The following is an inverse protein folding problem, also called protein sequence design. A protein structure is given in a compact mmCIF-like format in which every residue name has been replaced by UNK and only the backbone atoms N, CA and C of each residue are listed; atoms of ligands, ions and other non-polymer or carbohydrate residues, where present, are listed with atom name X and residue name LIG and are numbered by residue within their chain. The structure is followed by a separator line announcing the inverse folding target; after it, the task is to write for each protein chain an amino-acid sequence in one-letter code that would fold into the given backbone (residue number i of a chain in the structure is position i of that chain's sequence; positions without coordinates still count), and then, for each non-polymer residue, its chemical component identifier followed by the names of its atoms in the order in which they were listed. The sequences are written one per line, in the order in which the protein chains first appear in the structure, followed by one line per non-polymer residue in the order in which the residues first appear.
data_IF_641189410426
#
_entry.id   IF_641189410426
#
_cell.length_a   1.000
_cell.length_b   1.000
_cell.length_c   1.000
_cell.angle_alpha   90.00
_cell.angle_beta   90.00
_cell.angle_gamma   90.00
#
_symmetry.space_group_name_H-M   'P 1'
#
loop_
_entity.id
_entity.type
_entity.pdbx_description
1 polymer ?
#
# COMPACT_ATOMS: atom_id res chain seq x y z
N UNK A 1 21.63 -4.52 -11.94
CA UNK A 1 20.54 -4.04 -11.16
C UNK A 1 19.38 -5.27 -11.27
N UNK A 2 18.58 -6.08 -10.89
CA UNK A 2 17.14 -7.03 -11.11
C UNK A 2 16.28 -5.50 -11.35
N UNK A 3 15.33 -5.95 -12.50
CA UNK A 3 14.39 -5.39 -13.20
C UNK A 3 13.55 -5.89 -12.13
N UNK A 4 12.76 -4.98 -11.89
CA UNK A 4 11.16 -4.99 -11.01
C UNK A 4 10.30 -5.59 -11.95
N UNK A 5 9.66 -6.77 -10.85
CA UNK A 5 8.62 -8.03 -11.48
C UNK A 5 7.49 -7.38 -11.40
N UNK A 6 6.74 -7.26 -12.14
CA UNK A 6 4.95 -6.32 -12.47
C UNK A 6 4.15 -7.81 -12.83
N UNK A 7 3.42 -7.94 -11.95
CA UNK A 7 2.51 -8.72 -11.80
C UNK A 7 0.85 -7.89 -12.21
N UNK A 8 0.51 -8.37 -13.71
CA UNK A 8 -0.74 -8.08 -14.08
C UNK A 8 -1.76 -8.92 -14.33
N UNK A 9 -3.10 -8.45 -13.49
CA UNK A 9 -4.12 -9.70 -13.25
C UNK A 9 -5.21 -9.23 -14.00
N UNK A 10 -5.67 -9.93 -15.27
CA UNK A 10 -6.84 -9.27 -16.15
C UNK A 10 -6.96 -10.31 -17.05
N UNK A 11 -8.16 -10.65 -17.27
CA UNK A 11 -9.06 -11.95 -18.17
C UNK A 11 -8.95 -11.15 -19.79
N UNK A 12 -8.71 -10.20 -19.87
CA UNK A 12 -8.84 -9.69 -21.07
C UNK A 12 -7.71 -9.18 -22.13
N UNK A 13 -7.06 -9.99 -23.23
CA UNK A 13 -5.83 -10.30 -23.39
C UNK A 13 -5.42 -8.81 -24.24
N UNK A 14 -6.62 -7.67 -24.74
CA UNK A 14 -5.83 -6.76 -25.10
C UNK A 14 -5.57 -5.56 -24.13
N UNK A 15 -6.19 -5.75 -22.75
CA UNK A 15 -5.58 -4.65 -21.71
C UNK A 15 -4.29 -5.38 -21.41
N UNK A 16 -3.94 -6.96 -21.19
CA UNK A 16 -2.87 -7.43 -21.17
C UNK A 16 -1.73 -6.79 -22.08
N UNK A 17 -1.60 -6.85 -23.58
CA UNK A 17 -1.06 -6.36 -24.51
C UNK A 17 -0.70 -5.12 -23.87
N UNK A 18 -1.72 -4.17 -24.06
CA UNK A 18 -1.51 -3.11 -23.65
C UNK A 18 -0.46 -2.49 -22.36
N UNK A 19 -0.90 -3.29 -21.49
CA UNK A 19 -0.42 -3.19 -20.02
C UNK A 19 1.33 -3.63 -20.48
N UNK A 20 1.41 -4.74 -21.04
CA UNK A 20 3.08 -5.49 -21.26
C UNK A 20 3.82 -4.25 -21.99
N UNK A 21 3.04 -3.67 -23.16
CA UNK A 21 4.09 -2.60 -23.61
C UNK A 21 4.21 -1.41 -22.90
N UNK A 22 3.36 -1.18 -21.83
CA UNK A 22 3.56 -0.16 -20.94
C UNK A 22 4.82 -0.26 -19.83
N UNK A 23 4.60 -1.59 -19.52
CA UNK A 23 5.86 -2.56 -18.41
C UNK A 23 7.30 -2.60 -19.13
N UNK A 24 7.06 -2.80 -20.26
CA UNK A 24 8.36 -3.57 -20.66
C UNK A 24 9.26 -2.38 -21.13
N UNK A 25 8.14 -1.19 -22.05
CA UNK A 25 8.88 -0.21 -22.81
C UNK A 25 9.57 1.03 -21.55
N UNK A 26 8.81 0.36 -20.11
CA UNK A 26 10.28 1.53 -18.77
C UNK A 26 11.05 0.85 -18.53
N UNK A 27 11.52 -0.83 -18.66
CA UNK A 27 12.69 -1.33 -18.34
C UNK A 27 12.39 -2.42 -17.34
N UNK A 28 10.95 -2.99 -16.81
CA UNK A 28 10.51 -3.58 -15.73
C UNK A 28 9.94 -5.02 -16.73
N UNK A 29 10.18 -6.16 -15.89
CA UNK A 29 9.36 -7.30 -16.18
C UNK A 29 7.98 -7.65 -15.91
N UNK A 30 7.59 -8.08 -17.07
CA UNK A 30 5.54 -8.28 -17.24
C UNK A 30 5.48 -9.70 -17.14
N UNK A 31 4.43 -10.40 -15.97
CA UNK A 31 4.11 -10.93 -15.84
C UNK A 31 2.64 -10.72 -16.14
N UNK A 32 2.31 -11.80 -16.48
CA UNK A 32 0.73 -11.64 -16.29
C UNK A 32 0.15 -13.37 -15.62
N UNK A 33 -1.48 -13.14 -14.99
CA UNK A 33 -2.44 -13.94 -14.38
C UNK A 33 -3.59 -13.32 -15.11
N UNK A 34 -4.74 -14.73 -15.52
CA UNK A 34 -6.00 -14.55 -16.32
C UNK A 34 -6.91 -14.75 -15.04
N UNK A 35 -6.80 -15.55 -14.16
CA UNK A 35 -7.56 -15.56 -13.16
C UNK A 35 -7.31 -15.60 -11.52
N UNK A 36 -7.75 -15.43 -10.61
CA UNK A 36 -7.43 -15.32 -9.51
C UNK A 36 -6.53 -16.60 -9.03
N UNK A 37 -6.82 -18.20 -8.75
CA UNK A 37 -6.16 -19.05 -9.05
C UNK A 37 -4.30 -18.92 -9.56
N UNK A 38 -4.93 -18.25 -10.89
CA UNK A 38 -3.35 -17.99 -11.27
C UNK A 38 -2.36 -17.54 -10.82
N UNK A 39 -3.08 -16.12 -10.28
CA UNK A 39 -2.27 -15.31 -9.83
C UNK A 39 -2.01 -15.67 -8.61
N UNK A 40 -2.08 -16.61 -7.36
CA UNK A 40 -2.09 -16.85 -6.14
C UNK A 40 -1.14 -18.15 -6.69
N UNK A 41 -1.06 -18.50 -7.68
CA UNK A 41 -0.19 -19.15 -7.76
C UNK A 41 1.14 -18.48 -8.26
N UNK A 42 1.33 -18.06 -9.16
CA UNK A 42 2.13 -17.38 -9.46
C UNK A 42 2.66 -16.24 -8.21
N UNK A 43 2.75 -15.61 -7.65
CA UNK A 43 2.57 -14.98 -6.51
C UNK A 43 3.47 -15.56 -5.59
N UNK A 44 3.10 -17.14 -5.01
CA UNK A 44 3.20 -17.76 -4.24
C UNK A 44 4.53 -18.30 -4.47
N UNK A 45 4.85 -18.93 -5.65
CA UNK A 45 5.96 -19.23 -6.19
C UNK A 45 7.56 -18.29 -6.28
N UNK A 46 6.95 -16.84 -6.78
CA UNK A 46 8.06 -15.65 -6.68
C UNK A 46 7.29 -14.61 -6.71
N UNK A 47 6.89 -14.14 -5.45
CA UNK A 47 6.35 -12.65 -5.44
C UNK A 47 7.01 -11.45 -6.16
N UNK A 48 5.52 -10.82 -6.64
CA UNK A 48 6.26 -9.49 -8.04
C UNK A 48 6.48 -8.31 -6.91
N UNK A 49 7.29 -7.72 -7.20
CA UNK A 49 7.56 -6.47 -6.97
C UNK A 49 6.37 -5.12 -7.10
N UNK A 50 5.58 -6.03 -7.55
CA UNK A 50 4.08 -4.92 -7.30
C UNK A 50 3.23 -5.52 -8.85
N UNK A 51 1.92 -5.54 -7.67
CA UNK A 51 0.71 -5.82 -9.08
C UNK A 51 -0.10 -4.94 -9.52
N UNK A 52 -0.68 -5.45 -10.76
CA UNK A 52 -1.67 -4.33 -10.95
C UNK A 52 -3.23 -5.57 -11.34
N UNK A 53 -4.91 -5.31 -10.55
CA UNK A 53 -5.43 -6.05 -10.57
C UNK A 53 -6.27 -5.38 -11.08
N UNK A 54 -7.21 -6.08 -12.14
CA UNK A 54 -8.59 -5.80 -12.71
C UNK A 54 -9.57 -5.91 -11.26
N UNK A 55 -10.33 -5.49 -10.79
CA UNK A 55 -11.96 -5.94 -9.82
C UNK A 55 -12.76 -7.36 -10.68
N UNK A 56 -12.59 -7.18 -12.38
CA UNK A 56 -13.39 -7.58 -13.23
C UNK A 56 -12.39 -8.69 -13.95
N UNK A 57 -12.99 -9.83 -13.38
CA UNK A 57 -11.86 -10.91 -13.77
C UNK A 57 -12.67 -12.02 -14.27
N UNK A 58 -13.62 -12.05 -15.46
CA UNK A 58 -14.15 -12.76 -15.70
C UNK A 58 -15.38 -13.43 -14.71
N UNK A 59 -15.43 -14.30 -14.44
CA UNK A 59 -16.11 -15.31 -13.26
C UNK A 59 -15.28 -15.03 -11.80
N UNK A 60 -14.15 -14.64 -11.56
CA UNK A 60 -13.72 -14.03 -10.63
C UNK A 60 -13.46 -12.36 -10.34
N UNK A 61 -13.42 -12.39 -8.85
CA UNK A 61 -13.97 -11.66 -8.13
C UNK A 61 -12.32 -10.86 -7.76
N UNK A 62 -11.51 -9.72 -8.33
CA UNK A 62 -10.05 -8.93 -8.40
C UNK A 62 -10.22 -8.15 -6.31
N UNK A 63 -11.55 -8.19 -5.77
CA UNK A 63 -11.60 -7.14 -4.67
C UNK A 63 -10.71 -8.52 -3.53
N UNK A 64 -11.33 -9.83 -4.12
CA UNK A 64 -10.75 -10.83 -2.97
C UNK A 64 -9.71 -11.42 -3.07
N UNK A 65 -9.11 -11.63 -4.47
CA UNK A 65 -7.75 -11.46 -4.39
C UNK A 65 -6.45 -11.19 -3.82
N UNK A 66 -7.15 -9.78 -3.69
CA UNK A 66 -6.18 -8.27 -3.06
C UNK A 66 -6.47 -8.65 -1.20
N UNK A 67 -7.71 -8.35 -0.75
CA UNK A 67 -7.96 -9.32 0.52
C UNK A 67 -6.94 -10.51 0.85
N UNK A 68 -6.63 -11.46 -0.01
CA UNK A 68 -6.08 -12.94 0.14
C UNK A 68 -4.72 -12.00 0.39
N UNK A 69 -4.14 -11.42 -0.58
CA UNK A 69 -3.01 -11.15 -0.62
C UNK A 69 -2.79 -10.25 0.51
N UNK A 70 -3.35 -9.85 1.20
CA UNK A 70 -3.16 -8.34 2.30
C UNK A 70 -2.83 -9.93 3.21
N UNK A 71 -3.01 -10.71 3.66
CA UNK A 71 -2.83 -11.97 4.54
C UNK A 71 -1.86 -12.40 4.05
N UNK A 72 -1.45 -12.59 3.24
CA UNK A 72 -0.18 -13.92 2.64
C UNK A 72 0.83 -13.26 2.25
N UNK A 73 0.79 -12.20 1.65
CA UNK A 73 2.29 -11.04 0.79
C UNK A 73 1.91 -10.08 0.97
N UNK A 74 2.94 -9.13 1.38
CA UNK A 74 4.09 -7.85 1.26
C UNK A 74 3.86 -6.59 0.17
N UNK A 75 3.53 -7.27 -1.32
CA UNK A 75 4.22 -6.63 -1.92
C UNK A 75 2.90 -5.42 -2.59
N UNK A 76 2.97 -3.88 -3.20
CA UNK A 76 2.12 -3.29 -3.20
C UNK A 76 1.41 -3.17 -4.68
N UNK A 77 -0.62 -3.42 -4.21
CA UNK A 77 -1.35 -3.53 -5.25
C UNK A 77 -1.95 -2.72 -5.65
N UNK A 78 -2.18 -2.11 -6.78
CA UNK A 78 -3.10 -0.93 -7.85
C UNK A 78 -3.97 -1.94 -8.50
N UNK A 79 -5.28 -1.42 -8.21
CA UNK A 79 -6.29 -1.53 -8.87
C UNK A 79 -6.15 -0.73 -9.63
N UNK A 80 -7.05 -1.21 -11.39
CA UNK A 80 -6.84 -0.61 -12.61
C UNK A 80 -8.16 -1.21 -12.54
N UNK A 81 -9.38 -0.87 -12.51
CA UNK A 81 -10.44 -1.21 -13.27
C UNK A 81 -11.61 -0.75 -13.56
N UNK A 82 -12.77 -0.59 -14.81
CA UNK A 82 -13.73 -0.37 -15.16
C UNK A 82 -15.15 0.57 -13.82
N UNK A 83 -14.89 -0.03 -12.71
CA UNK A 83 -15.52 0.53 -11.71
C UNK A 83 -15.26 1.44 -11.23
N UNK A 84 -15.75 2.93 -11.61
CA UNK A 84 -15.44 4.22 -11.63
C UNK A 84 -16.47 5.10 -10.28
N UNK A 85 -17.28 4.32 -9.46
CA UNK A 85 -18.16 4.72 -8.20
C UNK A 85 -17.19 5.47 -7.49
N UNK A 86 -17.11 6.46 -6.38
CA UNK A 86 -16.45 6.50 -5.78
C UNK A 86 -16.21 5.67 -4.23
N UNK A 87 -17.78 4.73 -4.56
CA UNK A 87 -17.31 3.62 -3.34
C UNK A 87 -16.62 2.80 -3.71
N UNK A 88 -16.43 2.32 -4.95
CA UNK A 88 -15.45 1.06 -5.37
C UNK A 88 -13.97 1.00 -4.91
N UNK A 89 -13.68 2.75 -5.23
CA UNK A 89 -12.46 3.50 -4.92
C UNK A 89 -11.84 2.95 -3.39
N UNK A 90 -12.99 3.77 -2.66
CA UNK A 90 -13.34 3.26 -1.32
C UNK A 90 -13.08 1.94 -0.90
N UNK A 91 -13.60 1.14 -1.12
CA UNK A 91 -13.78 -0.48 -1.12
C UNK A 91 -12.20 -0.92 -1.35
N UNK A 92 -11.91 -0.71 -2.42
CA UNK A 92 -10.68 -1.19 -3.64
C UNK A 92 -9.60 -1.03 -2.06
N UNK A 93 -9.33 0.38 -1.48
CA UNK A 93 -8.54 0.64 -0.84
C UNK A 93 -8.88 0.58 0.71
N UNK A 94 -9.98 0.13 1.33
CA UNK A 94 -10.51 -0.22 2.41
C UNK A 94 -9.91 -2.18 2.35
N UNK A 95 -9.56 -2.83 1.00
CA UNK A 95 -9.56 -4.16 0.92
C UNK A 95 -7.78 -4.48 1.36
N UNK A 96 -7.21 -3.30 0.79
CA UNK A 96 -5.47 -2.94 1.03
C UNK A 96 -4.74 -2.43 -0.15
N UNK A 97 -5.50 -2.28 -1.29
CA UNK A 97 -4.71 -1.15 -2.43
C UNK A 97 -4.10 -0.34 -2.13
N UNK A 98 -3.03 -0.09 -2.62
CA UNK A 98 -2.07 0.65 -2.58
C UNK A 98 -2.37 1.96 -3.26
N UNK A 99 -3.41 1.48 -4.26
CA UNK A 99 -3.99 2.83 -5.10
C UNK A 99 -4.99 2.18 -6.37
N UNK A 100 -5.82 3.27 -6.59
CA UNK A 100 -6.74 2.84 -7.48
C UNK A 100 -7.11 3.55 -8.53
N UNK A 101 -6.85 2.91 -9.53
CA UNK A 101 -7.19 3.94 -10.72
C UNK A 101 -8.78 3.39 -11.58
N UNK A 102 -8.96 4.01 -12.42
CA UNK A 102 -10.57 4.26 -13.04
C UNK A 102 -10.15 3.79 -14.68
N UNK A 103 -10.51 2.74 -15.54
CA UNK A 103 -10.29 2.48 -16.85
C UNK A 103 -11.11 3.64 -17.47
N UNK A 104 -11.17 4.30 -18.59
CA UNK A 104 -9.41 4.42 -19.31
C UNK A 104 -8.35 4.85 -18.67
N UNK A 105 -7.53 4.45 -18.24
CA UNK A 105 -6.07 5.03 -17.88
C UNK A 105 -5.40 5.39 -18.57
N UNK A 106 -4.55 6.76 -18.53
CA UNK A 106 -3.69 7.07 -19.19
C UNK A 106 -2.20 6.36 -19.30
N UNK A 107 -1.73 6.22 -20.33
CA UNK A 107 -0.23 5.48 -20.03
C UNK A 107 0.85 6.02 -19.16
N UNK A 108 0.94 7.22 -18.87
CA UNK A 108 2.22 7.78 -18.35
C UNK A 108 1.47 8.00 -17.26
N UNK A 109 0.13 8.16 -16.56
CA UNK A 109 -0.31 8.24 -15.45
C UNK A 109 -0.20 6.39 -14.66
N UNK A 110 -0.25 5.46 -15.67
CA UNK A 110 -0.25 4.17 -14.90
C UNK A 110 1.42 4.02 -14.83
N UNK A 111 2.04 4.44 -15.54
CA UNK A 111 3.65 4.46 -15.32
C UNK A 111 4.35 5.17 -14.01
N UNK A 112 3.76 6.25 -14.35
CA UNK A 112 3.55 7.42 -12.93
C UNK A 112 3.28 6.54 -11.54
N UNK A 113 2.45 5.63 -11.12
CA UNK A 113 1.95 5.21 -10.47
C UNK A 113 2.39 3.86 -9.99
N UNK A 114 2.64 3.23 -11.20
CA UNK A 114 3.81 1.88 -10.90
C UNK A 114 5.03 2.44 -10.41
N UNK A 115 5.99 3.37 -11.21
CA UNK A 115 7.07 3.73 -10.40
C UNK A 115 6.99 4.40 -9.28
N UNK A 116 6.01 5.16 -8.85
CA UNK A 116 5.77 5.39 -7.19
C UNK A 116 5.23 4.27 -6.20
N UNK A 117 4.66 3.25 -6.81
CA UNK A 117 4.88 1.77 -6.20
C UNK A 117 5.94 1.24 -5.91
N UNK A 118 6.90 1.43 -6.74
CA UNK A 118 8.05 0.29 -6.65
C UNK A 118 8.84 1.03 -5.93
N UNK A 119 9.01 2.28 -6.09
CA UNK A 119 10.04 3.31 -5.12
C UNK A 119 9.73 3.09 -3.66
N UNK A 120 8.35 3.24 -3.66
CA UNK A 120 7.58 2.75 -2.16
C UNK A 120 8.06 1.37 -1.68
N UNK A 121 7.84 0.35 -2.13
CA UNK A 121 8.45 -1.23 -2.22
C UNK A 121 9.75 -1.30 -1.81
N UNK A 122 11.04 -0.59 -1.99
CA UNK A 122 12.34 -0.42 -1.88
C UNK A 122 13.00 0.59 -0.45
N UNK A 123 13.53 -0.19 0.63
CA UNK A 123 14.15 0.52 1.69
C UNK A 123 14.95 1.53 0.99
N UNK A 124 14.49 2.88 1.20
CA UNK A 124 14.97 3.99 0.58
C UNK A 124 16.25 3.92 1.30
N UNK A 125 17.20 4.11 0.03
CA UNK A 125 18.55 4.09 0.41
C UNK A 125 19.13 5.35 0.72
N UNK A 126 18.53 6.30 1.01
CA UNK A 126 18.69 7.86 1.43
C UNK A 126 18.44 8.13 2.85
N UNK A 127 18.81 6.92 3.59
CA UNK A 127 19.06 7.17 5.18
C UNK A 127 20.12 5.48 5.00
N UNK A 128 21.80 6.26 5.41
CA UNK A 128 22.52 5.81 6.30
C UNK A 128 22.18 5.74 7.51
N UNK A 129 21.14 6.26 8.48
CA UNK A 129 20.83 6.04 9.34
C UNK A 129 19.68 4.88 9.34
N UNK A 130 20.40 3.53 9.75
CA UNK A 130 19.01 2.28 9.58
C UNK A 130 17.94 2.65 9.95
N UNK A 131 16.79 2.18 9.19
CA UNK A 131 15.35 2.13 9.60
C UNK A 131 15.08 1.34 10.67
N UNK A 132 15.08 2.67 11.75
CA UNK A 132 14.82 2.36 13.46
C UNK A 132 13.83 1.28 13.77
N UNK A 133 13.87 0.46 14.75
CA UNK A 133 12.84 0.04 14.85
C UNK A 133 12.47 0.62 16.00
N UNK A 134 11.07 0.80 16.56
CA UNK A 134 9.89 1.71 17.34
C UNK A 134 9.39 0.66 18.42
N UNK A 135 9.89 0.57 19.64
CA UNK A 135 8.82 0.46 20.48
C UNK A 135 8.00 1.56 20.54
N UNK A 136 6.16 1.29 20.61
CA UNK A 136 5.11 1.87 21.01
C UNK A 136 4.28 0.81 21.86
N UNK A 137 4.55 1.53 23.22
CA UNK A 137 3.97 1.17 24.11
C UNK A 137 4.87 -0.71 23.89
N UNK A 138 3.52 -1.52 24.09
CA UNK A 138 3.69 -2.60 23.95
C UNK A 138 3.89 -3.62 22.56
N UNK A 139 4.20 -2.83 21.50
CA UNK A 139 4.23 -3.06 20.09
C UNK A 139 5.27 -2.79 19.91
N UNK A 140 5.99 -3.22 18.47
CA UNK A 140 7.39 -3.18 17.94
C UNK A 140 6.93 -2.61 16.62
N UNK A 141 7.26 -1.67 15.64
CA UNK A 141 7.38 -0.84 14.58
C UNK A 141 8.72 -1.44 13.84
N UNK A 142 8.85 -2.67 12.73
CA UNK A 142 9.81 -2.71 12.40
C UNK A 142 9.79 -2.25 10.75
N UNK A 143 10.39 -1.10 10.76
CA UNK A 143 10.17 -0.16 9.60
C UNK A 143 10.97 -0.87 8.13
N UNK A 144 11.91 -1.68 8.22
CA UNK A 144 12.93 -2.49 7.62
C UNK A 144 11.48 -3.57 6.82
N UNK A 145 11.50 -4.50 7.94
CA UNK A 145 10.23 -5.50 7.86
C UNK A 145 9.06 -5.09 7.22
N UNK A 146 8.27 -3.85 7.48
CA UNK A 146 7.19 -3.37 6.96
C UNK A 146 5.99 -3.56 7.90
N UNK A 147 5.98 -4.44 8.90
CA UNK A 147 5.55 -4.89 10.06
C UNK A 147 5.36 -4.58 10.97
N UNK A 148 4.06 -4.45 12.23
CA UNK A 148 3.79 -4.05 13.41
C UNK A 148 3.83 -5.50 14.05
N UNK A 149 4.88 -5.76 15.28
CA UNK A 149 4.65 -6.99 16.23
C UNK A 149 3.91 -6.72 17.71
N UNK A 150 2.78 -7.28 17.75
CA UNK A 150 1.97 -6.88 18.63
C UNK A 150 1.79 -8.39 19.40
N UNK A 151 2.33 -8.91 20.49
CA UNK A 151 2.11 -10.03 21.04
C UNK A 151 3.04 -11.50 20.31
N UNK A 152 4.09 -11.01 20.04
CA UNK A 152 4.94 -11.68 19.67
C UNK A 152 4.54 -11.54 17.94
N UNK A 153 3.42 -11.65 17.44
CA UNK A 153 2.97 -11.72 15.82
C UNK A 153 3.29 -10.76 14.91
N UNK A 154 3.87 -11.17 14.04
CA UNK A 154 4.04 -10.14 12.98
C UNK A 154 2.72 -9.82 12.01
N UNK A 155 2.18 -8.27 12.06
CA UNK A 155 1.37 -7.99 11.17
C UNK A 155 1.78 -7.13 10.22
N UNK A 156 1.59 -7.36 9.16
CA UNK A 156 1.96 -6.69 7.95
C UNK A 156 0.99 -5.39 7.71
N UNK A 157 1.87 -4.54 7.27
CA UNK A 157 1.48 -3.15 6.79
C UNK A 157 1.43 -2.67 5.10
N UNK A 158 0.51 -3.02 4.37
CA UNK A 158 0.83 -1.88 3.12
C UNK A 158 1.63 -0.68 2.99
N UNK A 159 2.04 -0.70 2.47
CA UNK A 159 2.92 0.72 1.47
C UNK A 159 2.22 2.41 2.44
N UNK A 160 1.16 2.33 1.92
CA UNK A 160 0.28 3.71 3.22
C UNK A 160 0.46 3.37 4.82
N UNK A 161 -0.08 2.36 5.34
CA UNK A 161 -0.17 2.12 6.65
C UNK A 161 1.50 1.84 7.08
N UNK A 162 2.20 1.34 6.69
CA UNK A 162 3.74 1.73 6.86
C UNK A 162 4.16 3.05 6.87
N UNK A 163 4.03 3.91 6.09
CA UNK A 163 4.55 5.36 5.72
C UNK A 163 3.19 6.28 7.21
N UNK A 164 2.94 5.81 7.01
CA UNK A 164 1.40 6.38 8.25
C UNK A 164 1.95 6.00 9.61
N UNK A 165 2.43 5.66 10.15
CA UNK A 165 3.06 4.71 10.97
C UNK A 165 4.22 5.50 12.00
N UNK A 166 5.19 5.01 10.25
CA UNK A 166 6.78 5.86 10.08
C UNK A 166 6.51 6.94 10.57
N UNK A 167 5.75 8.20 10.08
CA UNK A 167 5.29 9.19 10.28
C UNK A 167 4.95 9.84 11.64
N UNK A 168 4.03 8.79 11.93
CA UNK A 168 3.53 9.06 13.23
C UNK A 168 4.87 8.80 14.67
N UNK A 169 5.01 8.04 14.64
CA UNK A 169 6.11 7.37 15.49
C UNK A 169 7.71 8.40 15.59
N UNK A 170 7.58 8.94 14.43
CA UNK A 170 8.44 10.04 13.99
C UNK A 170 8.29 11.76 14.52
N UNK A 171 6.97 11.63 14.86
CA UNK A 171 5.84 13.02 15.43
C UNK A 171 5.73 12.59 16.58
N UNK A 172 6.03 11.64 17.38
CA UNK A 172 5.08 11.46 18.64
C UNK A 172 4.94 12.18 19.42
N UNK A 173 3.51 12.50 20.41
CA UNK A 173 3.08 13.08 20.79
C UNK A 173 2.65 14.42 20.16
N UNK A 174 2.73 14.92 18.85
CA UNK A 174 2.73 16.53 18.08
C UNK A 174 1.40 15.54 17.34
N UNK A 175 0.82 16.89 16.73
CA UNK A 175 -0.63 16.48 15.76
C UNK A 175 -0.03 17.19 14.56
N UNK A 176 -0.34 15.86 14.19
CA UNK A 176 -0.02 15.95 12.05
C UNK A 176 -1.36 16.18 11.49
N UNK A 177 -0.91 17.42 10.62
CA UNK A 177 -2.52 17.69 10.26
C UNK A 177 -3.01 16.69 8.79
N UNK A 178 -3.73 16.10 8.32
CA UNK A 178 -4.34 15.97 7.23
C UNK A 178 -3.69 16.15 5.85
N UNK A 179 -3.12 17.12 5.65
CA UNK A 179 -2.23 17.37 4.11
C UNK A 179 -1.10 16.92 4.30
N UNK A 180 -0.80 17.11 5.65
CA UNK A 180 0.76 16.89 6.36
C UNK A 180 0.95 14.94 5.96
N UNK A 181 -0.08 14.62 6.55
CA UNK A 181 -0.21 12.78 6.94
C UNK A 181 -0.44 12.34 4.85
N UNK A 182 -0.90 13.31 4.12
CA UNK A 182 -1.18 13.12 2.58
C UNK A 182 -0.07 13.11 2.04
N UNK A 183 1.06 14.13 2.04
CA UNK A 183 2.35 14.56 2.16
C UNK A 183 2.95 13.32 2.27
N UNK A 184 3.35 12.20 3.25
CA UNK A 184 4.04 11.77 3.65
C UNK A 184 3.23 10.11 3.05
N UNK A 185 1.97 10.15 2.83
CA UNK A 185 1.66 8.88 2.94
C UNK A 185 1.74 8.77 0.74
N UNK A 186 1.48 10.14 -0.02
CA UNK A 186 1.74 9.88 -1.08
C UNK A 186 2.86 10.08 -2.21
N UNK A 187 3.75 10.94 -1.34
CA UNK A 187 5.27 11.22 -2.00
C UNK A 187 4.80 12.40 -3.21
N UNK A 188 4.44 14.22 -3.03
CA UNK A 188 4.68 14.67 -4.04
C UNK A 188 4.32 15.03 -5.66
N UNK A 189 2.61 13.78 -5.65
CA UNK A 189 2.01 14.48 -6.94
C UNK A 189 1.05 14.19 -6.24
N UNK A 190 0.32 15.90 -6.66
CA UNK A 190 -1.06 15.89 -6.27
C UNK A 190 -2.40 15.09 -7.19
N UNK A 191 -2.23 13.86 -7.09
CA UNK A 191 -3.66 13.30 -7.32
C UNK A 191 -4.56 12.83 -6.67
N UNK A 192 -5.86 13.62 -6.67
CA UNK A 192 -7.04 13.04 -6.45
C UNK A 192 -7.09 11.87 -4.93
N UNK A 193 -6.72 12.52 -3.68
CA UNK A 193 -6.96 11.89 -2.69
C UNK A 193 -7.18 13.27 -1.66
N UNK A 194 -8.66 12.46 -1.02
CA UNK A 194 -9.43 13.30 -0.39
C UNK A 194 -9.34 13.58 1.37
N UNK A 195 -9.84 14.02 2.15
CA UNK A 195 -9.82 13.56 3.77
C UNK A 195 -10.00 12.66 4.07
N UNK A 196 -11.17 11.83 3.37
CA UNK A 196 -11.90 10.48 3.58
C UNK A 196 -10.43 9.43 3.18
N UNK A 197 -9.76 9.68 2.73
CA UNK A 197 -8.87 8.61 2.37
C UNK A 197 -7.65 8.56 3.67
N UNK A 198 -7.16 9.68 4.28
CA UNK A 198 -6.61 10.01 5.76
C UNK A 198 -7.25 9.13 6.53
N UNK A 199 -8.75 9.32 7.23
CA UNK A 199 -9.35 9.27 7.57
C UNK A 199 -9.61 7.74 7.67
N UNK A 200 -10.06 6.80 6.57
CA UNK A 200 -9.68 5.44 6.10
C UNK A 200 -8.57 4.99 6.61
N UNK A 201 -7.37 5.07 5.91
CA UNK A 201 -5.96 5.03 6.32
C UNK A 201 -5.42 4.85 8.02
N UNK A 202 -5.69 6.07 8.69
CA UNK A 202 -6.15 5.84 10.16
C UNK A 202 -6.17 4.88 10.93
N UNK A 203 -8.38 4.54 10.59
CA UNK A 203 -8.77 3.77 10.85
C UNK A 203 -8.70 2.28 10.68
N UNK A 204 -8.17 1.63 9.57
CA UNK A 204 -7.13 0.98 9.01
C UNK A 204 -5.75 0.46 10.39
N UNK A 205 -5.29 1.81 9.98
CA UNK A 205 -3.56 1.08 10.93
C UNK A 205 -4.36 0.87 12.63
N UNK A 206 -5.29 1.66 12.78
CA UNK A 206 -6.07 1.84 14.45
C UNK A 206 -6.51 0.55 14.58
N UNK A 207 -7.59 -0.34 13.32
CA UNK A 207 -7.68 -1.75 13.63
C UNK A 207 -6.27 -2.67 13.62
N UNK A 208 -5.19 -2.59 12.93
CA UNK A 208 -4.43 -3.62 13.11
C UNK A 208 -3.22 -3.42 14.63
N UNK A 209 -3.53 -1.70 15.10
CA UNK A 209 -2.55 -1.86 15.78
C UNK A 209 -3.36 -1.37 17.61
N UNK A 210 -4.27 -2.31 17.98
CA UNK A 210 -5.17 -2.61 18.94
C UNK A 210 -4.04 -3.23 20.32
N UNK A 211 -3.72 -2.04 21.24
CA UNK A 211 -3.04 -2.03 22.12
C UNK A 211 -3.82 -1.19 23.12
N UNK A 212 -3.84 -0.77 24.32
CA UNK A 212 -4.21 -0.73 25.96
C UNK A 212 -3.29 1.03 26.26
N UNK A 213 -2.21 0.52 25.93
CA UNK A 213 -0.86 1.43 26.42
C UNK A 213 -0.65 2.61 25.13
N UNK A 214 -1.09 2.78 23.86
CA UNK A 214 -0.76 3.91 23.12
C UNK A 214 -2.47 3.67 22.28
N UNK A 215 -2.61 5.25 21.79
CA UNK A 215 -3.51 5.29 20.67
C UNK A 215 -3.22 6.39 20.10
N UNK A 216 -3.43 6.16 18.63
CA UNK A 216 -3.73 7.21 17.78
C UNK A 216 -5.26 8.20 17.76
N UNK A 217 -5.79 8.80 17.96
CA UNK A 217 -5.93 10.25 18.20
C UNK A 217 -6.84 11.45 17.23
N UNK A 218 -7.73 11.25 17.08
CA UNK A 218 -8.65 12.51 15.76
C UNK A 218 -8.26 13.54 16.69
N UNK A 219 -7.89 14.80 16.51
CA UNK A 219 -7.60 15.89 17.23
C UNK A 219 -8.64 17.10 16.22
N UNK A 220 -10.06 17.21 16.77
CA UNK A 220 -11.01 17.91 15.78
C UNK A 220 -10.38 19.03 15.27
N UNK A 221 -11.10 19.24 13.80
CA UNK A 221 -9.87 20.20 12.98
C UNK A 221 -8.63 20.23 12.87
N UNK A 222 -7.77 19.68 13.54
CA UNK A 222 -6.18 19.59 13.14
C UNK A 222 -5.68 18.39 12.91
N UNK A 223 -6.66 17.24 12.75
CA UNK A 223 -5.88 16.17 12.05
C UNK A 223 -5.67 14.67 13.13
N UNK A 224 -4.35 14.39 13.50
CA UNK A 224 -4.16 12.91 13.91
C UNK A 224 -3.14 13.24 14.78
N UNK A 225 -2.74 12.40 15.86
CA UNK A 225 -1.80 12.23 16.78
C UNK A 225 -1.87 11.15 17.29
N UNK A 226 0.18 10.55 17.02
CA UNK A 226 0.11 9.47 18.18
C UNK A 226 0.60 9.55 19.67
N UNK A 227 -0.12 8.96 20.54
CA UNK A 227 -0.38 9.12 21.87
C UNK A 227 0.46 7.99 22.69
N UNK A 228 1.20 7.61 23.64
CA UNK A 228 1.73 6.82 23.88
C UNK A 228 3.70 6.59 24.22
N UNK A 229 4.18 5.84 25.22
CA UNK A 229 5.40 5.92 25.11
C UNK A 229 5.99 5.64 23.89
N UNK A 230 6.86 5.97 23.49
CA UNK A 230 7.70 5.70 22.18
C UNK A 230 9.02 6.04 22.28
N UNK A 231 9.80 4.98 21.81
CA UNK A 231 11.17 4.54 22.10
C UNK A 231 11.83 3.77 20.62
N UNK A 232 12.99 4.61 20.52
CA UNK A 232 13.62 4.44 19.13
C UNK A 232 14.71 3.37 19.45
N UNK A 233 14.51 1.64 19.07
CA UNK A 233 14.66 0.83 19.92
C UNK A 233 16.62 0.88 18.48
N UNK A 234 17.10 0.59 18.58
CA UNK A 234 18.68 0.50 18.42
C UNK A 234 18.63 -0.54 17.40
#
# INVERSE_FOLDING_TARGET
MLKPVVLVVDDDPVSLGLTRHLVEGVGYVFQSARSVADALRIAARTPPDVAIVDLVLGEDNGLDLVRRWRVEQRFPVLIVSARGEPIDRVIGLEVGADDYLVKPVEPRELQLRLRIALERSRPSQRSLEHPGSWAIGSCLFDAARRAIRIDGADIALTTAEHRLIELLVRNANQVLTRDRIMDAVQQRERFNASDRSVDMLVNRLRRKVLADDFSIQSIRGAGYMLCGAITRVA
#
